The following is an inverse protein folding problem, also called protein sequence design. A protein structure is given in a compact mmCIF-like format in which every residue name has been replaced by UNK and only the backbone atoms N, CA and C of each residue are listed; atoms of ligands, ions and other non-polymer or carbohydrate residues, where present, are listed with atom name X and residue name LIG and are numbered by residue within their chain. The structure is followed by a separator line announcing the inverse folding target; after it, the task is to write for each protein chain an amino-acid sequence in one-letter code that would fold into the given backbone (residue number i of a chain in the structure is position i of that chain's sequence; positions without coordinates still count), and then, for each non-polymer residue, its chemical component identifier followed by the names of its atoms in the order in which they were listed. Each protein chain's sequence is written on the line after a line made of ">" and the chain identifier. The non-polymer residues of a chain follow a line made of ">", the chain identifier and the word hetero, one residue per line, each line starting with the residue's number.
data_IF_634173966512
#
_entry.id   IF_634173966512
#
_cell.length_a   1.000
_cell.length_b   1.000
_cell.length_c   1.000
_cell.angle_alpha   90.00
_cell.angle_beta   90.00
_cell.angle_gamma   90.00
#
_symmetry.space_group_name_H-M   'P 1'
#
loop_
_entity.id
_entity.type
_entity.pdbx_description
1 polymer ?
#
# COMPACT_ATOMS: atom_id res chain seq x y z
N UNK A 1 31.94 -6.61 31.31
CA UNK A 1 31.34 -5.48 31.71
C UNK A 1 32.02 -4.39 31.21
N UNK A 2 31.62 -4.10 29.72
CA UNK A 2 32.31 -3.19 28.82
C UNK A 2 31.49 -2.05 28.90
N UNK A 3 32.12 -0.87 29.30
CA UNK A 3 31.63 0.36 29.18
C UNK A 3 31.33 1.25 27.77
N UNK A 4 29.93 1.33 27.61
CA UNK A 4 29.76 1.84 26.76
C UNK A 4 30.11 3.18 26.83
N UNK A 5 30.56 4.39 25.75
CA UNK A 5 30.87 5.09 26.56
C UNK A 5 29.63 6.35 26.22
N UNK A 6 28.51 6.79 27.73
CA UNK A 6 28.05 7.44 27.51
C UNK A 6 28.34 8.90 26.80
N UNK A 7 28.26 9.38 25.16
CA UNK A 7 27.84 10.84 24.87
C UNK A 7 27.76 12.25 25.72
N UNK A 8 28.90 12.14 26.58
CA UNK A 8 29.17 13.65 26.94
C UNK A 8 29.26 14.52 25.98
N UNK A 9 28.63 15.41 25.83
CA UNK A 9 28.48 17.10 24.91
C UNK A 9 29.61 17.64 24.71
N UNK A 10 30.87 17.15 24.54
CA UNK A 10 31.92 17.92 24.35
C UNK A 10 33.07 17.07 23.73
N UNK A 11 32.83 16.71 22.31
CA UNK A 11 33.87 16.20 21.57
C UNK A 11 33.33 16.59 20.21
N UNK A 12 33.95 17.74 19.67
CA UNK A 12 33.36 17.90 18.21
C UNK A 12 34.59 17.41 17.52
N UNK A 13 34.03 16.44 16.55
CA UNK A 13 35.10 15.40 15.21
C UNK A 13 35.99 16.88 14.40
N UNK A 14 37.17 17.22 15.45
CA UNK A 14 38.07 18.14 14.83
C UNK A 14 39.33 16.36 13.61
N UNK A 15 38.81 16.54 12.49
CA UNK A 15 39.72 16.42 11.20
C UNK A 15 39.15 17.00 9.90
N UNK A 16 40.04 18.14 9.64
CA UNK A 16 40.33 18.71 8.28
C UNK A 16 39.15 19.64 8.11
N UNK A 17 39.95 20.70 8.53
CA UNK A 17 39.39 21.53 8.35
C UNK A 17 38.75 22.57 7.85
N UNK A 18 37.31 23.27 7.74
CA UNK A 18 36.57 24.11 7.13
C UNK A 18 35.20 24.41 8.54
N UNK A 19 35.25 25.51 8.84
CA UNK A 19 34.43 25.96 9.60
C UNK A 19 32.82 25.73 9.30
N UNK A 20 32.27 24.75 8.99
CA UNK A 20 30.99 24.77 8.92
C UNK A 20 30.01 25.55 10.33
N UNK A 21 30.13 26.52 9.76
CA UNK A 21 29.04 26.88 11.10
C UNK A 21 27.81 26.48 11.39
N UNK A 22 27.20 26.41 12.59
CA UNK A 22 25.98 26.08 12.87
C UNK A 22 25.00 24.87 12.82
N UNK A 23 26.23 23.57 12.66
CA UNK A 23 25.18 22.66 12.28
C UNK A 23 25.32 21.77 13.85
N UNK A 24 23.75 21.43 13.97
CA UNK A 24 23.81 20.86 15.61
C UNK A 24 23.66 19.65 15.27
N UNK A 25 24.36 18.72 15.98
CA UNK A 25 24.23 17.34 16.14
C UNK A 25 22.63 16.87 16.37
N UNK A 26 21.03 16.43 15.88
CA UNK A 26 20.13 16.09 16.90
C UNK A 26 20.03 14.34 16.28
N UNK A 27 19.23 14.53 17.46
CA UNK A 27 19.43 12.43 17.63
C UNK A 27 17.56 12.37 16.95
N UNK A 28 17.21 11.97 15.76
CA UNK A 28 16.00 11.39 15.42
C UNK A 28 15.89 10.37 15.21
N UNK A 29 14.30 9.88 15.61
CA UNK A 29 13.92 8.57 15.46
C UNK A 29 13.23 8.03 14.07
N UNK A 30 14.11 7.74 13.15
CA UNK A 30 13.82 7.08 12.04
C UNK A 30 13.02 5.71 11.35
N UNK A 31 12.43 5.26 10.58
CA UNK A 31 11.89 4.32 9.94
C UNK A 31 12.85 3.42 9.34
N UNK A 32 13.72 2.79 9.35
CA UNK A 32 14.97 2.30 8.57
C UNK A 32 14.21 1.23 7.47
N UNK A 33 14.04 1.04 6.64
CA UNK A 33 14.34 0.00 5.58
C UNK A 33 15.48 -0.63 5.65
N UNK A 34 15.24 -2.27 6.35
CA UNK A 34 16.55 -3.55 5.92
C UNK A 34 16.29 -4.18 4.70
N UNK A 35 15.00 -4.65 4.12
CA UNK A 35 15.42 -5.00 3.10
C UNK A 35 13.59 -5.18 2.36
N UNK A 36 13.35 -4.83 1.22
CA UNK A 36 12.10 -4.74 0.45
C UNK A 36 12.43 -5.33 -1.26
N UNK A 37 11.48 -5.58 -1.61
CA UNK A 37 11.42 -6.24 -3.23
C UNK A 37 10.04 -6.23 -3.88
N UNK A 38 10.54 -5.40 -4.82
CA UNK A 38 9.29 -5.45 -6.05
C UNK A 38 8.85 -6.34 -6.50
N UNK A 39 7.68 -6.57 -7.48
CA UNK A 39 6.98 -7.27 -7.92
C UNK A 39 5.73 -7.01 -8.80
N UNK A 40 6.12 -7.89 -10.05
CA UNK A 40 5.12 -7.46 -10.95
C UNK A 40 4.44 -8.91 -11.25
N UNK A 41 3.26 -9.10 -10.77
CA UNK A 41 2.45 -10.33 -10.89
C UNK A 41 1.20 -10.10 -11.81
N UNK A 42 1.10 -11.50 -12.79
CA UNK A 42 -0.17 -11.98 -13.29
C UNK A 42 -0.59 -12.53 -12.76
N UNK A 43 -1.90 -12.47 -12.31
CA UNK A 43 -2.65 -12.71 -11.46
C UNK A 43 -3.72 -13.19 -12.12
N UNK A 44 -3.53 -14.65 -12.88
CA UNK A 44 -4.50 -15.33 -13.55
C UNK A 44 -5.58 -16.57 -13.13
N UNK A 45 -6.87 -15.98 -13.58
CA UNK A 45 -7.71 -17.13 -13.22
C UNK A 45 -8.05 -16.81 -12.07
N UNK A 46 -8.28 -15.74 -11.55
CA UNK A 46 -8.83 -15.69 -9.98
C UNK A 46 -10.03 -15.82 -10.40
N UNK A 47 -11.28 -16.32 -9.04
CA UNK A 47 -12.07 -17.00 -8.86
C UNK A 47 -12.89 -15.49 -8.26
N UNK A 48 -13.74 -15.01 -9.39
CA UNK A 48 -14.59 -13.89 -8.39
C UNK A 48 -15.72 -14.58 -7.78
N UNK A 49 -16.33 -13.87 -6.34
CA UNK A 49 -17.39 -14.52 -5.28
C UNK A 49 -18.24 -13.24 -5.27
N UNK A 50 -19.28 -13.37 -5.92
CA UNK A 50 -20.67 -12.67 -5.60
C UNK A 50 -21.07 -12.45 -3.97
N UNK A 51 -22.23 -11.60 -3.75
CA UNK A 51 -23.36 -11.66 -3.10
C UNK A 51 -24.55 -12.63 -3.76
N UNK A 52 -25.17 -12.82 -2.75
CA UNK A 52 -25.94 -14.36 -3.47
C UNK A 52 -26.77 -13.46 -4.74
N UNK A 53 -27.35 -12.05 -4.30
CA UNK A 53 -28.01 -11.51 -5.17
C UNK A 53 -27.64 -11.22 -6.59
N UNK A 54 -26.30 -10.60 -6.72
CA UNK A 54 -25.09 -10.64 -7.77
C UNK A 54 -25.12 -11.89 -8.56
N UNK A 55 -24.67 -12.54 -7.52
CA UNK A 55 -25.00 -14.65 -8.58
C UNK A 55 -25.96 -14.88 -9.31
N UNK A 56 -26.43 -14.31 -8.69
CA UNK A 56 -28.20 -15.25 -9.25
C UNK A 56 -28.18 -14.44 -10.60
N UNK A 57 -27.39 -12.62 -11.11
CA UNK A 57 -27.73 -12.07 -12.51
C UNK A 57 -26.05 -13.06 -13.28
N UNK A 58 -25.34 -13.19 -12.28
CA UNK A 58 -23.72 -13.69 -13.26
C UNK A 58 -24.51 -15.51 -13.64
N UNK A 59 -25.25 -15.82 -12.80
CA UNK A 59 -25.74 -17.09 -13.61
C UNK A 59 -27.21 -17.32 -14.55
N UNK A 60 -27.42 -16.13 -14.86
CA UNK A 60 -28.32 -15.91 -16.10
C UNK A 60 -27.04 -14.87 -16.97
N UNK A 61 -26.46 -14.98 -17.19
CA UNK A 61 -24.85 -14.41 -18.14
C UNK A 61 -25.08 -15.00 -19.09
N UNK A 62 -24.84 -15.26 -20.50
CA UNK A 62 -24.32 -15.69 -21.52
C UNK A 62 -22.74 -15.27 -21.40
N UNK A 63 -22.31 -14.11 -21.29
CA UNK A 63 -20.95 -13.85 -21.16
C UNK A 63 -20.37 -12.40 -20.37
N UNK A 64 -19.46 -12.58 -20.22
CA UNK A 64 -18.68 -10.95 -18.94
C UNK A 64 -17.61 -10.14 -19.49
N UNK A 65 -17.51 -9.08 -19.34
CA UNK A 65 -16.73 -8.71 -19.66
C UNK A 65 -16.21 -7.70 -18.53
N UNK A 66 -14.55 -7.67 -17.75
CA UNK A 66 -14.90 -6.84 -16.84
C UNK A 66 -14.36 -5.14 -17.22
N UNK A 67 -14.94 -4.92 -16.77
CA UNK A 67 -14.91 -2.89 -16.39
C UNK A 67 -13.94 -2.50 -15.64
N UNK A 68 -13.80 -3.29 -14.08
CA UNK A 68 -13.04 -2.21 -13.20
C UNK A 68 -12.43 -3.19 -12.40
N UNK A 69 -11.23 -2.71 -11.87
CA UNK A 69 -10.58 -3.74 -10.85
C UNK A 69 -10.16 -2.01 -9.87
N UNK A 70 -10.36 -2.84 -8.32
CA UNK A 70 -9.40 -1.62 -7.36
C UNK A 70 -9.29 -3.16 -6.23
N UNK A 71 -8.80 -2.42 -5.59
CA UNK A 71 -8.23 -3.27 -4.17
C UNK A 71 -9.11 -2.21 -2.97
N UNK A 72 -9.23 -3.35 -2.30
CA UNK A 72 -10.60 -2.72 -1.21
C UNK A 72 -9.76 -2.38 0.31
N UNK A 73 -8.86 -3.76 0.57
CA UNK A 73 -7.72 -3.69 1.62
C UNK A 73 -6.74 -4.87 0.95
N UNK A 74 -6.01 -5.20 2.05
CA UNK A 74 -4.55 -6.15 2.13
C UNK A 74 -4.53 -6.25 3.95
N UNK A 75 -4.17 -7.97 3.78
CA UNK A 75 -3.85 -7.75 5.29
C UNK A 75 -2.28 -8.56 5.46
N UNK A 76 -1.39 -8.18 6.39
CA UNK A 76 -0.36 -8.26 5.92
C UNK A 76 0.03 -9.27 7.66
N UNK A 77 0.90 -10.30 7.43
CA UNK A 77 1.54 -10.78 8.63
C UNK A 77 2.94 -11.37 8.88
N UNK A 78 3.87 -10.60 9.60
CA UNK A 78 4.76 -11.54 9.71
C UNK A 78 5.22 -12.62 10.87
N UNK A 79 6.28 -13.41 10.15
CA UNK A 79 6.74 -14.94 10.84
C UNK A 79 8.10 -14.54 10.82
N UNK A 80 8.65 -15.19 11.89
CA UNK A 80 9.99 -15.17 11.78
C UNK A 80 10.39 -16.63 10.53
N UNK A 81 11.63 -16.49 9.97
CA UNK A 81 11.83 -18.02 9.41
C UNK A 81 12.32 -19.08 10.21
N UNK A 82 11.77 -20.24 11.13
CA UNK A 82 12.41 -21.27 11.35
C UNK A 82 13.87 -21.63 10.94
N UNK A 83 14.58 -21.30 11.82
CA UNK A 83 16.57 -21.68 11.81
C UNK A 83 17.17 -20.90 10.60
N UNK A 84 16.13 -19.54 10.36
CA UNK A 84 16.78 -18.54 9.82
C UNK A 84 17.16 -17.40 10.61
N UNK A 85 17.98 -17.18 11.36
CA UNK A 85 18.17 -15.58 12.18
C UNK A 85 17.70 -14.40 11.37
N UNK A 86 17.07 -13.41 11.78
CA UNK A 86 16.99 -12.31 11.51
C UNK A 86 16.23 -12.00 9.87
N UNK A 87 15.73 -13.09 9.63
CA UNK A 87 14.66 -13.82 7.69
C UNK A 87 12.87 -13.54 8.49
N UNK A 88 12.40 -13.15 7.94
CA UNK A 88 10.99 -13.16 8.05
C UNK A 88 10.12 -13.51 6.73
N UNK A 89 9.36 -13.94 7.14
CA UNK A 89 7.90 -14.53 6.25
C UNK A 89 7.07 -13.19 6.16
N UNK A 90 6.92 -12.82 4.98
CA UNK A 90 5.73 -11.49 5.37
C UNK A 90 4.45 -12.39 4.16
N UNK A 91 3.13 -12.50 5.03
CA UNK A 91 2.36 -13.05 4.21
C UNK A 91 1.04 -12.06 3.99
N UNK A 92 0.56 -12.01 3.09
CA UNK A 92 0.21 -10.87 2.38
C UNK A 92 -1.79 -11.68 1.78
N UNK A 93 -2.40 -11.24 2.18
CA UNK A 93 -4.14 -11.13 1.38
C UNK A 93 -4.61 -10.46 0.63
N UNK A 94 -4.62 -10.43 -0.42
CA UNK A 94 -4.96 -8.93 -1.35
C UNK A 94 -6.81 -9.07 -1.89
N UNK A 95 -7.41 -8.32 -1.15
CA UNK A 95 -8.49 -8.13 -1.77
C UNK A 95 -9.16 -7.06 -2.97
N UNK A 96 -9.41 -8.07 -3.78
CA UNK A 96 -10.42 -6.77 -5.20
C UNK A 96 -11.69 -6.64 -5.61
N UNK A 97 -12.04 -5.57 -5.08
CA UNK A 97 -13.76 -5.94 -6.08
C UNK A 97 -12.96 -5.46 -7.40
N UNK A 98 -14.13 -6.44 -7.72
CA UNK A 98 -14.13 -6.75 -9.33
C UNK A 98 -15.21 -6.29 -9.53
N UNK A 99 -15.51 -5.40 -10.71
CA UNK A 99 -16.91 -5.07 -11.37
C UNK A 99 -16.68 -5.75 -13.14
N UNK A 100 -17.60 -6.55 -13.10
CA UNK A 100 -17.90 -6.83 -14.72
C UNK A 100 -19.51 -6.41 -15.06
N UNK A 101 -19.43 -6.36 -16.30
CA UNK A 101 -20.76 -6.30 -17.08
C UNK A 101 -21.09 -7.61 -17.53
N UNK A 102 -21.99 -8.33 -16.98
CA UNK A 102 -23.09 -9.57 -17.57
C UNK A 102 -23.83 -8.95 -18.36
N UNK A 103 -24.20 -10.10 -19.54
CA UNK A 103 -24.50 -9.79 -20.58
C UNK A 103 -25.25 -10.83 -21.05
N UNK A 104 -26.91 -11.25 -20.68
CA UNK A 104 -27.67 -11.74 -20.91
C UNK A 104 -28.02 -12.17 -22.26
N UNK A 105 -27.55 -11.88 -23.37
CA UNK A 105 -27.80 -12.06 -24.87
C UNK A 105 -26.70 -10.67 -25.42
N UNK A 106 -26.58 -11.45 -26.90
CA UNK A 106 -25.55 -10.60 -27.97
C UNK A 106 -26.57 -9.29 -28.27
N UNK A 107 -25.83 -8.00 -28.23
CA UNK A 107 -26.61 -6.80 -28.08
C UNK A 107 -27.68 -6.52 -26.98
N UNK A 108 -27.66 -6.87 -25.79
CA UNK A 108 -28.51 -6.68 -24.68
C UNK A 108 -27.63 -5.65 -23.69
N UNK A 109 -28.70 -5.04 -22.93
CA UNK A 109 -27.51 -3.80 -22.34
C UNK A 109 -27.22 -4.73 -20.97
N UNK A 110 -25.87 -4.75 -20.91
CA UNK A 110 -25.22 -5.33 -19.44
C UNK A 110 -25.73 -4.78 -17.89
N UNK A 111 -25.90 -5.68 -17.11
CA UNK A 111 -25.80 -5.67 -15.75
C UNK A 111 -24.66 -5.68 -15.31
N UNK A 112 -24.49 -4.15 -14.64
CA UNK A 112 -23.16 -4.25 -13.94
C UNK A 112 -23.26 -4.60 -12.13
N UNK A 113 -22.30 -5.85 -12.16
CA UNK A 113 -22.10 -6.31 -10.65
C UNK A 113 -20.60 -6.22 -10.09
N UNK A 114 -20.53 -6.21 -9.03
CA UNK A 114 -19.46 -6.07 -8.50
C UNK A 114 -18.98 -7.54 -7.19
N UNK A 115 -18.09 -7.82 -7.41
CA UNK A 115 -17.72 -9.20 -6.80
C UNK A 115 -16.50 -9.20 -6.09
N UNK A 116 -15.62 -9.79 -5.31
CA UNK A 116 -14.60 -10.33 -4.19
C UNK A 116 -13.27 -11.02 -5.16
N UNK A 117 -12.59 -11.07 -5.60
CA UNK A 117 -11.66 -11.80 -5.96
C UNK A 117 -10.41 -11.47 -4.76
N UNK A 118 -9.73 -12.60 -4.37
CA UNK A 118 -8.51 -12.82 -3.62
C UNK A 118 -7.06 -13.49 -4.14
N UNK A 119 -6.38 -12.65 -3.44
CA UNK A 119 -5.00 -13.12 -3.87
C UNK A 119 -4.02 -13.04 -2.93
N UNK A 120 -3.55 -14.59 -2.32
CA UNK A 120 -2.57 -14.92 -1.25
C UNK A 120 -1.10 -14.97 -1.78
N UNK A 121 0.01 -13.65 -1.36
CA UNK A 121 1.42 -14.11 -1.70
C UNK A 121 2.16 -14.37 -0.38
N UNK A 122 3.29 -15.08 -0.55
CA UNK A 122 4.63 -14.71 0.62
C UNK A 122 5.77 -14.70 0.36
N UNK A 123 6.46 -13.54 1.10
CA UNK A 123 7.72 -13.23 0.61
C UNK A 123 8.66 -13.56 1.82
N UNK A 124 9.98 -13.77 1.62
CA UNK A 124 10.74 -13.92 2.36
C UNK A 124 12.01 -12.64 2.61
N UNK A 125 11.96 -11.87 3.55
CA UNK A 125 12.80 -10.98 3.77
C UNK A 125 13.58 -10.56 4.94
N UNK A 126 14.85 -10.12 4.95
CA UNK A 126 15.90 -9.74 6.06
C UNK A 126 14.97 -8.43 6.81
N UNK A 127 14.91 -9.24 7.90
CA UNK A 127 14.38 -7.67 9.00
C UNK A 127 15.29 -7.39 9.83
N UNK A 128 16.81 -8.04 10.46
CA UNK A 128 17.60 -7.68 11.49
C UNK A 128 17.02 -8.53 12.93
N UNK A 129 18.13 -9.23 13.40
CA UNK A 129 18.28 -10.06 15.04
C UNK A 129 17.62 -9.30 15.72
N UNK A 130 17.20 -7.56 15.33
CA UNK A 130 17.02 -6.78 17.18
C UNK A 130 15.42 -7.31 17.70
N UNK A 131 15.65 -7.66 18.72
CA UNK A 131 14.66 -7.75 19.63
C UNK A 131 14.72 -6.46 20.78
N UNK A 132 13.70 -5.39 20.60
CA UNK A 132 13.82 -4.25 21.28
C UNK A 132 12.51 -3.94 21.57
N UNK A 133 11.76 -4.28 22.61
CA UNK A 133 10.41 -3.80 23.14
C UNK A 133 10.12 -2.66 23.05
N UNK A 134 9.42 -2.08 22.74
CA UNK A 134 9.19 -0.26 22.80
C UNK A 134 7.79 -0.23 23.75
N UNK A 135 7.79 0.52 24.77
CA UNK A 135 6.66 1.30 25.42
C UNK A 135 6.24 2.45 25.08
N UNK A 136 5.24 3.05 24.94
CA UNK A 136 4.73 4.52 24.66
C UNK A 136 3.74 5.08 25.73
N UNK A 137 3.55 6.24 26.17
CA UNK A 137 3.03 6.69 26.90
C UNK A 137 1.53 6.93 25.97
N UNK A 138 1.63 6.79 24.70
CA UNK A 138 0.33 6.97 24.10
C UNK A 138 -0.62 5.86 24.15
N UNK A 139 -2.27 6.60 24.76
CA UNK A 139 -3.05 5.92 25.13
C UNK A 139 -3.62 4.42 24.15
N UNK A 140 -3.08 4.49 22.91
CA UNK A 140 -3.50 3.46 22.04
C UNK A 140 -3.11 2.65 21.34
N UNK A 141 -2.96 1.92 22.72
CA UNK A 141 -2.15 0.96 23.21
C UNK A 141 -2.79 0.41 24.55
N UNK A 142 -3.82 0.34 24.77
CA UNK A 142 -4.87 -0.05 25.73
C UNK A 142 -4.99 -1.69 25.54
N UNK A 143 -4.27 -2.87 25.78
CA UNK A 143 -4.77 -4.08 25.75
C UNK A 143 -6.23 -4.04 27.10
N UNK A 144 -6.95 -3.93 26.15
CA UNK A 144 -7.85 -4.67 26.89
C UNK A 144 -7.99 -5.62 27.56
N UNK A 145 -7.99 -5.66 28.94
CA UNK A 145 -7.32 -6.73 30.31
C UNK A 145 -8.90 -7.64 30.37
N UNK A 146 -9.87 -7.32 29.49
CA UNK A 146 -11.07 -8.13 29.92
C UNK A 146 -10.84 -9.29 28.98
N UNK A 147 -10.11 -9.63 27.72
CA UNK A 147 -10.20 -11.53 27.31
C UNK A 147 -8.90 -11.85 27.60
N UNK A 148 -8.67 -12.93 28.78
CA UNK A 148 -7.44 -13.35 28.96
C UNK A 148 -7.01 -14.32 27.41
N UNK A 149 -6.92 -14.11 26.37
CA UNK A 149 -6.30 -14.42 25.12
C UNK A 149 -5.63 -12.98 24.84
N UNK A 150 -4.81 -12.30 25.74
CA UNK A 150 -4.07 -10.97 25.38
C UNK A 150 -3.11 -12.10 23.63
N UNK A 151 -2.87 -11.56 22.78
CA UNK A 151 -2.34 -12.05 21.23
C UNK A 151 -0.81 -11.58 21.66
N UNK A 152 0.03 -11.54 22.68
CA UNK A 152 0.90 -11.46 22.86
C UNK A 152 1.76 -12.56 22.93
N UNK A 153 1.49 -13.86 21.74
CA UNK A 153 1.92 -14.45 21.58
C UNK A 153 3.08 -14.82 20.81
N UNK A 154 3.96 -13.86 20.66
CA UNK A 154 5.09 -13.81 20.15
C UNK A 154 6.03 -12.69 21.31
N UNK A 155 7.16 -13.61 21.79
CA UNK A 155 8.19 -12.88 22.46
C UNK A 155 9.29 -12.13 21.66
N UNK A 156 8.85 -12.00 20.46
CA UNK A 156 9.68 -11.44 19.71
C UNK A 156 9.24 -9.83 18.86
N UNK A 157 10.05 -8.86 19.00
CA UNK A 157 9.72 -7.65 18.39
C UNK A 157 10.10 -8.01 16.97
N UNK A 158 9.12 -8.38 16.24
CA UNK A 158 9.00 -8.37 14.90
C UNK A 158 8.71 -6.83 14.18
N UNK A 159 9.86 -6.62 12.87
CA UNK A 159 9.78 -5.66 12.12
C UNK A 159 8.64 -5.56 11.53
N UNK A 160 8.10 -4.17 11.47
CA UNK A 160 6.67 -3.70 10.67
C UNK A 160 7.00 -4.44 9.26
N UNK A 161 6.36 -4.87 8.60
CA UNK A 161 5.56 -4.83 7.36
C UNK A 161 4.84 -3.96 6.61
N UNK A 162 5.53 -3.13 5.48
CA UNK A 162 4.69 -2.39 4.92
C UNK A 162 4.36 -3.07 3.20
N UNK A 163 2.93 -2.82 2.92
CA UNK A 163 3.43 -3.41 1.19
C UNK A 163 2.62 -1.85 0.80
N UNK A 164 3.17 -1.40 -0.27
CA UNK A 164 2.90 -0.76 -1.29
C UNK A 164 2.31 -1.46 -2.86
N UNK A 165 1.11 -0.93 -3.10
CA UNK A 165 0.15 -1.74 -4.04
C UNK A 165 0.26 -0.46 -5.17
N UNK A 166 0.03 -0.62 -6.82
CA UNK A 166 -0.43 0.30 -7.90
C UNK A 166 -1.75 -0.40 -7.61
N UNK A 167 -2.36 1.06 -8.47
CA UNK A 167 -3.50 0.63 -8.82
C UNK A 167 -3.53 -0.62 -10.15
N UNK A 168 -4.63 -1.72 -9.18
CA UNK A 168 -4.40 -3.12 -10.06
C UNK A 168 -5.17 -2.66 -12.10
N UNK A 169 -4.62 -3.37 -12.46
CA UNK A 169 -5.33 -3.32 -13.77
C UNK A 169 -6.22 -4.78 -14.57
N UNK A 170 -7.36 -4.65 -15.26
CA UNK A 170 -7.95 -5.53 -15.26
C UNK A 170 -7.85 -5.50 -16.49
N UNK A 171 -7.16 -7.25 -16.93
CA UNK A 171 -6.88 -7.46 -18.25
C UNK A 171 -7.85 -8.44 -19.00
N UNK A 172 -8.14 -9.29 -18.19
CA UNK A 172 -9.14 -10.14 -19.00
C UNK A 172 -10.59 -10.92 -18.15
N UNK A 173 -11.92 -11.15 -18.53
CA UNK A 173 -12.73 -11.87 -17.80
C UNK A 173 -13.23 -13.31 -18.66
N UNK A 174 -13.61 -14.03 -17.81
CA UNK A 174 -14.27 -15.31 -18.66
C UNK A 174 -15.54 -16.08 -17.97
N UNK A 175 -16.47 -16.28 -18.20
CA UNK A 175 -16.93 -16.94 -17.37
C UNK A 175 -17.00 -18.18 -18.00
N UNK A 176 -17.21 -19.20 -16.97
CA UNK A 176 -16.97 -20.59 -16.62
C UNK A 176 -18.29 -21.45 -16.10
N UNK A 177 -19.20 -22.26 -16.94
CA UNK A 177 -19.51 -23.25 -16.26
C UNK A 177 -19.21 -23.72 -14.92
N UNK A 178 -19.86 -24.25 -13.13
CA UNK A 178 -19.45 -24.24 -12.54
C UNK A 178 -20.11 -25.28 -11.73
N UNK A 179 -19.29 -26.59 -12.13
CA UNK A 179 -19.23 -27.88 -11.02
C UNK A 179 -18.52 -27.75 -9.67
N UNK A 180 -19.74 -28.32 -8.77
CA UNK A 180 -19.08 -28.49 -7.48
C UNK A 180 -17.95 -29.57 -7.19
N UNK A 181 -17.21 -29.79 -8.34
CA UNK A 181 -16.35 -30.47 -8.11
C UNK A 181 -14.64 -29.95 -7.68
N UNK A 182 -14.66 -28.80 -7.90
CA UNK A 182 -13.61 -27.73 -7.14
C UNK A 182 -14.02 -26.62 -6.24
N UNK A 183 -14.70 -26.69 -5.13
CA UNK A 183 -15.08 -25.57 -4.74
C UNK A 183 -14.34 -24.38 -4.22
N UNK A 184 -14.58 -22.82 -4.59
CA UNK A 184 -13.27 -21.95 -4.17
C UNK A 184 -13.27 -22.06 -2.79
N UNK A 185 -12.31 -21.97 -2.57
CA UNK A 185 -11.53 -22.46 -0.88
C UNK A 185 -11.50 -20.78 -0.59
N UNK A 186 -13.08 -20.48 0.29
CA UNK A 186 -13.19 -19.02 1.13
C UNK A 186 -12.60 -19.03 2.10
N UNK A 187 -11.87 -18.31 2.76
CA UNK A 187 -11.67 -17.80 3.73
C UNK A 187 -13.20 -17.75 4.86
N UNK A 188 -12.95 -18.58 6.13
CA UNK A 188 -14.11 -18.36 6.70
C UNK A 188 -14.90 -17.39 7.33
N UNK A 189 -13.95 -15.80 7.52
CA UNK A 189 -13.69 -15.02 7.61
C UNK A 189 -13.35 -13.76 6.97
N UNK A 190 -14.41 -12.66 6.74
CA UNK A 190 -13.69 -11.56 5.64
C UNK A 190 -13.39 -10.31 6.33
N UNK A 191 -12.72 -9.50 5.84
CA UNK A 191 -12.75 -8.17 7.05
C UNK A 191 -14.22 -7.30 6.79
N UNK A 192 -14.37 -7.00 8.20
CA UNK A 192 -15.56 -6.10 7.69
C UNK A 192 -15.53 -5.04 6.83
N UNK A 193 -14.49 -4.14 6.13
CA UNK A 193 -14.38 -2.82 5.37
C UNK A 193 -14.75 -4.12 3.88
N UNK A 194 -14.18 -5.46 3.74
CA UNK A 194 -14.96 -6.22 2.44
C UNK A 194 -16.31 -6.58 2.27
N UNK A 195 -16.90 -7.09 3.45
CA UNK A 195 -18.34 -7.12 3.73
C UNK A 195 -18.95 -5.83 3.42
N UNK A 196 -18.83 -4.94 4.14
CA UNK A 196 -19.07 -3.53 4.27
C UNK A 196 -19.16 -3.12 2.58
N UNK A 197 -18.16 -3.25 1.74
CA UNK A 197 -17.83 -2.73 0.25
C UNK A 197 -18.74 -3.00 -0.65
N UNK A 198 -18.70 -4.89 0.01
CA UNK A 198 -20.04 -5.53 -1.38
C UNK A 198 -21.71 -5.89 -0.73
N UNK A 199 -21.63 -4.12 0.31
CA UNK A 199 -23.06 -4.92 0.58
C UNK A 199 -23.40 -6.36 0.88
N UNK A 200 -22.91 -7.12 1.32
CA UNK A 200 -23.25 -8.30 1.82
C UNK A 200 -21.80 -9.20 1.60
N UNK A 201 -22.37 -10.32 1.90
CA UNK A 201 -21.23 -11.77 2.11
C UNK A 201 -21.04 -12.18 0.88
N UNK A 202 -19.88 -12.71 0.60
CA UNK A 202 -19.30 -13.36 -0.52
C UNK A 202 -19.67 -14.71 -1.14
N UNK A 203 -20.81 -15.27 -1.83
CA UNK A 203 -21.31 -16.68 -1.76
C UNK A 203 -20.78 -17.39 -2.72
N UNK A 204 -20.40 -19.07 -2.64
CA UNK A 204 -20.20 -19.78 -3.50
C UNK A 204 -21.34 -19.58 -5.08
N UNK A 205 -20.60 -20.06 -5.83
CA UNK A 205 -21.05 -19.95 -7.21
C UNK A 205 -22.04 -20.94 -7.35
N UNK A 206 -22.93 -21.16 -8.09
CA UNK A 206 -24.24 -22.07 -8.13
C UNK A 206 -23.95 -22.81 -9.64
N UNK A 207 -24.23 -21.71 -10.27
CA UNK A 207 -23.90 -23.06 -11.83
C UNK A 207 -22.69 -21.98 -12.68
N UNK A 208 -22.24 -20.67 -12.73
CA UNK A 208 -21.54 -19.99 -13.21
C UNK A 208 -20.64 -19.59 -12.11
N UNK A 209 -19.35 -19.12 -13.10
CA UNK A 209 -18.25 -18.81 -12.35
C UNK A 209 -17.44 -17.79 -13.43
N UNK A 210 -16.97 -16.56 -12.68
CA UNK A 210 -16.59 -15.78 -13.36
C UNK A 210 -14.90 -15.51 -12.75
N UNK A 211 -14.45 -15.76 -13.90
CA UNK A 211 -12.61 -15.79 -13.59
C UNK A 211 -12.01 -14.69 -14.40
N UNK A 212 -11.01 -14.05 -13.62
CA UNK A 212 -10.68 -12.97 -13.77
C UNK A 212 -9.13 -13.48 -13.90
N UNK A 213 -8.48 -12.16 -14.95
CA UNK A 213 -6.93 -11.96 -14.66
C UNK A 213 -6.71 -10.54 -14.97
N UNK A 214 -5.42 -10.49 -13.19
CA UNK A 214 -5.53 -8.94 -12.87
C UNK A 214 -4.03 -8.70 -12.86
N UNK A 215 -3.71 -8.09 -12.88
CA UNK A 215 -1.76 -7.25 -13.23
C UNK A 215 -1.95 -5.89 -11.71
N UNK A 216 -0.82 -6.73 -11.24
CA UNK A 216 -0.46 -5.59 -10.14
C UNK A 216 1.10 -5.40 -9.74
N UNK A 217 1.18 -4.13 -9.51
CA UNK A 217 2.61 -4.25 -8.84
C UNK A 217 2.87 -4.06 -7.78
N UNK A 218 3.81 -4.39 -7.07
CA UNK A 218 3.90 -3.86 -5.29
C UNK A 218 5.65 -4.04 -4.96
N UNK A 219 5.07 -3.66 -3.92
CA UNK A 219 6.30 -3.10 -2.91
C UNK A 219 6.68 -3.84 -1.50
N UNK A 220 7.32 -4.44 -1.01
CA UNK A 220 7.03 -5.20 0.09
C UNK A 220 8.12 -4.68 0.63
N UNK A 221 8.27 -3.95 1.97
CA UNK A 221 9.63 -3.75 3.05
C UNK A 221 9.50 -4.09 4.42
N UNK A 222 10.67 -4.56 4.97
CA UNK A 222 10.05 -4.42 6.15
C UNK A 222 11.18 -3.57 6.75
N UNK A 223 10.57 -2.53 8.03
CA UNK A 223 11.10 -1.53 8.74
C UNK A 223 11.19 -1.95 10.16
N UNK A 224 12.41 -0.74 10.77
CA UNK A 224 12.19 -1.13 12.07
C UNK A 224 12.73 0.17 12.27
N UNK A 225 12.12 0.94 13.53
CA UNK A 225 12.48 2.22 14.13
C UNK A 225 14.05 2.49 14.61
N UNK A 226 14.84 3.16 14.29
CA UNK A 226 16.42 3.37 15.03
C UNK A 226 16.19 4.91 14.90
N UNK A 227 17.09 4.94 16.19
CA UNK A 227 17.62 6.61 16.67
C UNK A 227 18.95 6.48 15.88
N UNK A 228 18.72 8.10 15.35
CA UNK A 228 20.20 8.24 14.20
C UNK A 228 20.63 9.52 14.51
N UNK A 229 21.50 9.41 14.78
CA UNK A 229 22.07 11.19 14.62
C UNK A 229 22.27 12.03 13.46
N UNK A 230 21.79 12.92 13.43
CA UNK A 230 21.72 13.37 11.87
C UNK A 230 22.40 15.11 12.22
N UNK A 231 23.01 16.00 11.41
CA UNK A 231 23.59 17.42 11.61
C UNK A 231 21.96 18.20 10.97
N UNK A 232 21.71 19.31 11.68
CA UNK A 232 20.30 19.75 12.00
C UNK A 232 21.12 21.15 11.67
N UNK A 233 20.96 21.96 10.70
CA UNK A 233 20.67 23.29 10.06
C UNK A 233 19.89 24.27 10.81
N UNK A 234 18.40 24.04 10.97
CA UNK A 234 17.38 24.98 11.11
C UNK A 234 15.98 24.75 11.45
N UNK A 235 14.99 25.21 11.68
CA UNK A 235 13.72 24.41 11.27
C UNK A 235 13.30 25.22 9.56
N UNK A 236 12.30 24.23 9.26
CA UNK A 236 11.67 24.38 7.91
C UNK A 236 10.66 24.85 8.16
N UNK A 237 11.12 25.74 8.21
CA UNK A 237 9.61 26.73 8.31
C UNK A 237 8.45 26.85 6.66
N UNK A 238 7.29 26.93 6.13
CA UNK A 238 6.97 27.07 5.21
C UNK A 238 6.67 28.68 4.64
N UNK A 239 7.38 28.94 3.69
CA UNK A 239 7.55 30.72 3.49
C UNK A 239 6.06 30.85 2.70
N UNK A 240 5.71 29.80 2.57
CA UNK A 240 4.37 30.24 1.49
C UNK A 240 3.10 30.14 2.49
N UNK A 241 2.32 31.58 2.78
CA UNK A 241 1.33 31.96 3.36
C UNK A 241 -0.11 31.14 2.78
N UNK A 242 -0.86 30.49 3.95
CA UNK A 242 -2.21 29.65 3.18
C UNK A 242 -2.75 31.13 2.59
N UNK A 243 -3.23 31.11 1.60
CA UNK A 243 -4.30 32.38 1.26
C UNK A 243 -5.75 32.12 1.83
N UNK A 244 -5.90 33.09 2.79
CA UNK A 244 -7.41 33.43 3.79
C UNK A 244 -8.52 32.73 2.26
N UNK A 245 -9.50 32.16 2.22
CA UNK A 245 -10.50 31.76 1.80
C UNK A 245 -10.65 33.11 1.07
N UNK A 246 -10.82 33.21 0.15
CA UNK A 246 -12.00 34.36 -0.21
C UNK A 246 -13.32 34.53 -0.41
N UNK A 247 -13.97 35.60 0.06
CA UNK A 247 -15.24 35.06 0.36
C UNK A 247 -16.80 35.34 -0.83
N UNK A 248 -15.66 35.23 -1.59
CA UNK A 248 -16.24 35.36 -3.35
C UNK A 248 -15.85 33.97 -4.28
N UNK A 249 -16.54 33.19 -4.20
CA UNK A 249 -15.97 32.04 -5.25
C UNK A 249 -15.59 32.32 -6.66
N UNK A 250 -16.01 33.15 -7.23
CA UNK A 250 -15.71 33.72 -8.85
C UNK A 250 -14.38 34.52 -8.73
N UNK A 251 -13.90 35.03 -7.74
CA UNK A 251 -12.36 35.28 -7.04
C UNK A 251 -11.46 34.25 -6.83
N UNK A 252 -11.90 33.27 -6.31
CA UNK A 252 -11.02 32.47 -6.86
C UNK A 252 -11.19 31.30 -7.87
N UNK A 253 -11.84 31.29 -8.85
CA UNK A 253 -11.92 30.54 -10.06
C UNK A 253 -11.16 31.49 -10.78
N UNK A 254 -11.00 32.93 -10.76
CA UNK A 254 -10.23 34.03 -11.75
C UNK A 254 -8.88 33.72 -11.09
N UNK A 255 -8.64 33.35 -9.98
CA UNK A 255 -7.18 33.19 -10.41
C UNK A 255 -6.16 31.73 -10.23
N UNK A 256 -7.02 31.11 -11.02
CA UNK A 256 -6.77 29.10 -11.27
C UNK A 256 -6.35 29.61 -12.38
N UNK A 257 -5.17 28.96 -13.30
CA UNK A 257 -4.34 29.10 -14.39
C UNK A 257 -5.45 28.39 -15.10
N UNK A 258 -5.64 28.74 -16.36
CA UNK A 258 -6.52 28.25 -17.48
C UNK A 258 -5.55 26.30 -17.72
N UNK A 259 -6.39 25.22 -17.64
CA UNK A 259 -5.73 24.10 -17.56
C UNK A 259 -5.71 23.87 -18.99
N UNK A 260 -4.22 24.36 -19.88
CA UNK A 260 -3.79 23.96 -21.14
C UNK A 260 -4.05 22.43 -21.34
N UNK A 261 -2.97 21.67 -20.04
CA UNK A 261 -2.56 20.34 -20.17
C UNK A 261 -3.83 19.74 -20.03
N UNK A 262 -4.92 20.32 -19.76
CA UNK A 262 -6.52 19.51 -19.87
C UNK A 262 -6.60 19.22 -21.12
N UNK A 263 -6.44 20.31 -22.00
CA UNK A 263 -7.15 20.73 -23.39
C UNK A 263 -6.54 20.03 -24.33
N UNK A 264 -5.30 20.68 -23.94
CA UNK A 264 -3.70 19.93 -25.03
C UNK A 264 -3.01 19.16 -24.60
N UNK A 265 -3.02 17.39 -24.29
CA UNK A 265 -2.14 17.04 -23.70
C UNK A 265 -0.78 16.55 -24.18
N UNK A 266 0.15 16.70 -23.56
CA UNK A 266 1.30 16.71 -24.48
C UNK A 266 1.70 15.09 -25.35
N UNK A 267 1.93 15.60 -26.75
CA UNK A 267 1.92 14.54 -27.21
C UNK A 267 2.81 13.48 -26.98
N UNK A 268 2.67 12.02 -26.86
CA UNK A 268 3.34 10.93 -26.17
C UNK A 268 4.23 10.89 -26.77
N UNK A 269 4.35 11.41 -28.16
CA UNK A 269 5.61 11.55 -28.97
C UNK A 269 6.67 11.87 -28.52
N UNK A 270 6.78 12.86 -27.97
CA UNK A 270 7.44 14.05 -27.11
C UNK A 270 8.41 13.30 -25.77
N UNK A 271 7.75 12.07 -25.34
CA UNK A 271 8.49 11.67 -23.76
C UNK A 271 10.04 11.01 -24.49
N UNK A 272 10.55 10.70 -25.51
CA UNK A 272 11.43 9.79 -25.50
C UNK A 272 12.78 10.78 -26.00
N UNK A 273 12.31 12.22 -25.69
CA UNK A 273 13.66 12.94 -26.10
C UNK A 273 14.42 14.00 -25.38
N UNK A 274 13.65 14.06 -23.79
CA UNK A 274 14.20 14.77 -22.78
C UNK A 274 15.48 14.28 -21.82
N UNK A 275 16.09 13.32 -22.14
CA UNK A 275 17.23 12.76 -20.93
C UNK A 275 18.51 12.91 -22.24
N UNK A 276 18.41 14.25 -22.20
CA UNK A 276 19.42 14.77 -22.22
C UNK A 276 19.72 16.44 -21.25
N UNK A 277 20.50 17.01 -21.03
CA UNK A 277 20.86 18.44 -20.75
C UNK A 277 19.52 19.11 -19.99
N UNK A 278 18.87 18.84 -18.79
CA UNK A 278 19.06 20.20 -17.36
C UNK A 278 19.43 19.05 -16.15
N UNK A 279 20.58 18.86 -15.61
CA UNK A 279 21.37 19.87 -14.30
C UNK A 279 20.29 20.52 -13.58
N UNK A 280 19.16 20.61 -13.45
CA UNK A 280 18.70 21.63 -12.54
C UNK A 280 19.35 21.35 -11.40
N UNK A 281 20.73 22.29 -10.96
CA UNK A 281 21.41 22.35 -9.50
C UNK A 281 19.82 23.16 -8.92
N UNK A 282 19.27 22.60 -7.98
CA UNK A 282 19.01 23.31 -6.53
C UNK A 282 19.74 23.93 -5.84
N UNK A 283 19.72 25.31 -6.40
CA UNK A 283 21.05 26.64 -5.76
C UNK A 283 19.60 26.57 -3.99
N UNK A 284 19.68 26.21 -3.11
CA UNK A 284 19.19 26.66 -2.01
C UNK A 284 19.75 28.26 -1.82
N UNK A 285 19.16 29.28 -2.57
CA UNK A 285 19.81 30.79 -2.34
C UNK A 285 19.38 30.99 -0.78
N UNK A 286 20.29 31.04 0.07
CA UNK A 286 20.51 31.90 1.30
C UNK A 286 21.05 32.99 0.57
N UNK A 287 20.55 34.29 -0.23
CA UNK A 287 21.06 35.22 -0.12
C UNK A 287 20.19 36.31 1.51
N UNK A 288 21.57 37.04 2.04
CA UNK A 288 21.71 37.78 3.03
C UNK A 288 20.15 38.76 3.12
#
# INVERSE_FOLDING_TARGET
>A
MSDVPFCSSENVCTEGGEQTNGCEPVCINVSRIYDSCGAKDCLSNLPVMFTEANQKIIDGACSVKISNVRIITSTVEVEPVAFHRGFYSVDMMYYFAVTVEAYTAAGAIPETVTGLAMYGKRVVLYGGEGCVKSFSSDKDVVCDTSDSDCPCKYPYCLPRATVQISNPMALSANLQDYNNANPITVCRTFPTCVIDYLDGEPAQPETQRVLVTIGIFTITRLERDVQIMIPSYDFCVPRKECPSAPDDPCEVFSKIDFPTDSFFPPNAIHRGDRDSSHTSSFKCGCEN
#
